data_IF_981725778033
#
_entry.id   IF_981725778033
#
_cell.length_a   1.000
_cell.length_b   1.000
_cell.length_c   1.000
_cell.angle_alpha   90.00
_cell.angle_beta   90.00
_cell.angle_gamma   90.00
#
_symmetry.space_group_name_H-M   'P 1'
#
loop_
_entity.id
_entity.type
_entity.pdbx_description
1 polymer ?
#
# COMPACT_ATOMS: atom_id res chain seq x y z
N UNK A 1 -6.22 18.83 -13.81
CA UNK A 1 -4.60 18.57 -13.22
C UNK A 1 -4.06 19.46 -13.54
N UNK A 2 -3.07 20.32 -13.37
CA UNK A 2 -2.19 20.51 -13.82
C UNK A 2 -0.80 19.44 -13.72
N UNK A 3 0.53 19.56 -14.80
CA UNK A 3 1.16 19.06 -14.92
C UNK A 3 1.62 18.59 -13.39
N UNK A 4 2.33 19.97 -12.71
CA UNK A 4 3.05 19.67 -11.15
C UNK A 4 2.30 19.23 -10.31
N UNK A 5 1.25 18.79 -10.24
CA UNK A 5 0.00 17.91 -9.41
C UNK A 5 0.34 16.50 -9.69
N UNK A 6 0.19 15.79 -11.12
CA UNK A 6 0.56 14.29 -11.51
C UNK A 6 1.81 13.90 -11.26
N UNK A 7 2.65 15.02 -11.44
CA UNK A 7 4.32 14.94 -11.16
C UNK A 7 4.39 14.06 -9.44
N UNK A 8 3.92 15.16 -8.27
CA UNK A 8 3.68 15.37 -7.24
C UNK A 8 3.13 13.77 -6.39
N UNK A 9 1.81 13.29 -7.10
CA UNK A 9 0.85 12.24 -6.72
C UNK A 9 1.99 10.75 -7.77
N UNK A 10 2.47 11.17 -8.60
CA UNK A 10 3.40 10.41 -9.56
C UNK A 10 4.24 9.88 -8.14
N UNK A 11 5.18 10.78 -7.88
CA UNK A 11 6.55 10.76 -6.65
C UNK A 11 6.21 10.25 -5.77
N UNK A 12 5.36 10.40 -4.89
CA UNK A 12 4.46 9.74 -3.95
C UNK A 12 4.39 8.43 -4.33
N UNK A 13 3.64 7.59 -5.29
CA UNK A 13 3.76 6.27 -5.63
C UNK A 13 4.79 5.43 -6.18
N UNK A 14 5.95 6.10 -6.62
CA UNK A 14 7.05 5.87 -6.42
C UNK A 14 7.65 5.23 -5.47
N UNK A 15 7.55 6.27 -4.35
CA UNK A 15 7.92 6.14 -3.62
C UNK A 15 7.27 5.10 -2.20
N UNK A 16 6.19 5.10 -2.38
CA UNK A 16 5.33 3.87 -1.86
C UNK A 16 5.58 2.15 -2.45
N UNK A 17 5.51 2.12 -3.61
CA UNK A 17 5.94 1.14 -4.66
C UNK A 17 7.45 0.52 -3.79
N UNK A 18 8.40 1.78 -3.98
CA UNK A 18 9.27 1.43 -3.50
C UNK A 18 9.80 1.11 -2.03
N UNK A 19 9.20 1.58 -1.20
CA UNK A 19 9.22 1.14 0.37
C UNK A 19 8.05 -0.63 0.08
N UNK A 20 6.91 -0.76 -0.50
CA UNK A 20 6.10 -1.58 -0.64
C UNK A 20 7.66 -3.23 -1.02
N UNK A 21 8.09 -2.91 -1.79
CA UNK A 21 9.04 -3.33 -2.69
C UNK A 21 10.59 -3.83 -1.50
N UNK A 22 11.01 -2.91 -0.47
CA UNK A 22 12.14 -2.99 -0.17
C UNK A 22 11.44 -3.29 1.34
N UNK A 23 10.65 -3.56 1.62
CA UNK A 23 9.87 -4.50 3.00
C UNK A 23 9.04 -5.53 2.57
N UNK A 24 8.74 -5.71 1.49
CA UNK A 24 7.99 -6.43 1.15
C UNK A 24 8.81 -8.05 0.60
N UNK A 25 9.82 -7.15 0.65
CA UNK A 25 11.23 -8.30 0.26
C UNK A 25 12.01 -9.03 1.39
N UNK A 26 12.07 -7.97 2.15
CA UNK A 26 12.35 -8.57 3.80
C UNK A 26 11.94 -9.23 5.08
N UNK A 27 10.28 -8.55 4.40
CA UNK A 27 9.30 -9.85 5.44
C UNK A 27 8.85 -10.98 4.99
N UNK A 28 9.30 -11.05 3.81
CA UNK A 28 8.71 -12.64 3.02
C UNK A 28 7.42 -12.06 2.58
N UNK A 29 7.20 -11.39 0.95
CA UNK A 29 5.44 -11.16 -0.13
C UNK A 29 5.16 -12.61 1.19
N UNK A 30 4.26 -12.29 2.10
CA UNK A 30 2.93 -13.38 2.27
C UNK A 30 3.27 -13.17 4.03
N UNK A 31 4.04 -12.72 4.94
CA UNK A 31 4.61 -13.28 6.42
C UNK A 31 4.68 -11.76 7.11
N UNK A 32 4.10 -10.52 6.67
CA UNK A 32 4.13 -9.83 7.38
C UNK A 32 3.65 -9.64 8.97
N UNK A 33 4.09 -9.51 10.07
CA UNK A 33 3.58 -9.80 11.62
C UNK A 33 1.90 -9.23 11.67
N UNK A 34 0.98 -9.97 11.59
CA UNK A 34 -0.87 -9.58 12.04
C UNK A 34 -1.31 -10.74 10.72
N UNK A 35 -0.64 -10.99 9.59
CA UNK A 35 -1.26 -11.58 8.82
C UNK A 35 -1.53 -12.95 9.39
N UNK A 36 -2.40 -13.58 9.16
CA UNK A 36 -3.18 -14.99 9.71
C UNK A 36 -2.67 -15.97 8.39
N UNK A 37 -2.10 -16.44 8.90
CA UNK A 37 -1.65 -18.05 8.13
C UNK A 37 -2.28 -19.29 9.07
N UNK A 38 -3.04 -19.86 8.42
CA UNK A 38 -3.10 -21.19 9.12
C UNK A 38 -2.62 -22.53 7.95
N UNK A 39 -1.78 -22.91 8.33
CA UNK A 39 -1.68 -24.32 7.85
C UNK A 39 -1.71 -25.52 8.44
N UNK A 40 -2.37 -26.48 7.79
CA UNK A 40 -3.58 -27.70 8.18
C UNK A 40 -2.72 -28.91 7.42
N UNK A 41 -2.69 -30.06 7.79
CA UNK A 41 -1.99 -30.92 6.88
C UNK A 41 -2.89 -31.24 5.55
N UNK A 42 -4.03 -30.71 5.31
CA UNK A 42 -5.01 -30.49 4.18
C UNK A 42 -5.55 -29.35 3.69
N UNK A 43 -4.88 -28.41 4.20
CA UNK A 43 -5.68 -26.38 4.11
C UNK A 43 -4.97 -25.85 4.40
N UNK A 44 -4.70 -24.96 3.87
CA UNK A 44 -3.39 -23.89 4.12
C UNK A 44 -5.01 -22.41 3.51
N UNK A 45 -4.76 -21.36 4.66
CA UNK A 45 -5.71 -20.34 4.63
C UNK A 45 -4.67 -19.02 4.89
N UNK A 46 -4.29 -18.39 3.74
CA UNK A 46 -3.68 -16.86 4.23
C UNK A 46 -4.88 -15.69 3.94
N UNK A 47 -4.26 -15.17 5.19
CA UNK A 47 -5.34 -13.34 5.30
C UNK A 47 -4.58 -12.51 5.60
N UNK A 48 -4.09 -11.95 4.30
CA UNK A 48 -3.34 -10.66 4.28
C UNK A 48 -3.88 -9.28 5.31
N UNK A 49 -3.99 -9.29 6.59
CA UNK A 49 -5.11 -8.42 7.00
C UNK A 49 -4.11 -7.14 7.10
N UNK A 50 -2.99 -7.18 7.49
CA UNK A 50 -2.03 -6.03 7.75
C UNK A 50 -1.19 -5.55 6.40
N UNK A 51 -1.44 -6.14 5.39
CA UNK A 51 -1.49 -5.86 3.86
C UNK A 51 -2.47 -4.90 3.29
N UNK A 52 -3.51 -5.95 3.52
CA UNK A 52 -4.95 -4.98 3.21
C UNK A 52 -5.31 -3.69 4.04
N UNK A 53 -4.85 -3.22 4.81
CA UNK A 53 -5.11 -2.27 5.62
C UNK A 53 -3.88 -1.03 5.82
N UNK A 54 -2.91 -1.42 5.07
CA UNK A 54 -1.70 -0.66 4.80
C UNK A 54 -1.81 -0.10 3.18
N UNK A 55 -2.33 -0.99 2.00
CA UNK A 55 -2.68 -0.63 0.86
C UNK A 55 -3.88 0.07 1.29
N UNK A 56 -5.02 -0.06 2.31
CA UNK A 56 -6.07 0.86 2.10
C UNK A 56 -5.64 2.65 3.39
N UNK A 57 -4.63 2.57 3.78
CA UNK A 57 -3.94 3.56 4.14
C UNK A 57 -3.56 4.50 2.91
N UNK A 58 -2.69 4.02 2.52
CA UNK A 58 -1.75 4.20 1.16
C UNK A 58 -3.21 5.03 0.20
N UNK A 59 -4.08 4.06 -0.21
CA UNK A 59 -5.13 5.03 -1.00
C UNK A 59 -5.36 6.04 -0.57
N UNK A 60 -5.65 5.38 0.80
CA UNK A 60 -6.71 6.86 1.09
C UNK A 60 -6.21 8.70 1.01
N UNK A 61 -4.82 8.19 1.75
CA UNK A 61 -3.82 8.98 1.59
C UNK A 61 -3.48 9.66 -0.21
N UNK A 62 -3.22 8.82 -1.13
CA UNK A 62 -2.95 9.29 -2.47
C UNK A 62 -4.72 9.89 -2.75
N UNK A 63 -6.00 9.84 -2.51
CA UNK A 63 -7.29 9.90 -3.05
C UNK A 63 -7.61 11.64 -2.09
N UNK A 64 -7.52 11.69 -0.56
CA UNK A 64 -7.13 12.77 0.28
C UNK A 64 -5.80 13.58 -0.40
N UNK A 65 -5.13 13.57 -0.74
CA UNK A 65 -3.98 14.62 -1.40
C UNK A 65 -4.55 14.79 -2.88
N UNK A 66 -5.12 14.01 -3.49
CA UNK A 66 -5.69 14.50 -4.74
C UNK A 66 -6.60 15.35 -4.68
N UNK A 67 -7.67 14.97 -3.81
CA UNK A 67 -8.62 16.03 -3.45
C UNK A 67 -8.24 17.30 -2.68
N UNK A 68 -7.12 17.18 -2.08
CA UNK A 68 -6.59 18.16 -1.41
C UNK A 68 -6.27 19.43 -2.38
N UNK A 69 -5.38 18.78 -3.62
CA UNK A 69 -5.01 19.68 -4.34
C UNK A 69 -6.15 20.17 -5.52
N UNK A 70 -7.38 19.51 -5.60
CA UNK A 70 -8.19 19.31 -6.52
C UNK A 70 -9.13 20.23 -6.04
N UNK A 71 -9.21 20.44 -4.76
CA UNK A 71 -10.21 21.30 -4.07
C UNK A 71 -10.10 23.39 -3.71
N UNK A 72 -8.69 23.15 -3.26
CA UNK A 72 -8.07 24.76 -3.06
C UNK A 72 -7.38 25.15 -4.07
N UNK A 73 -7.33 25.01 -5.37
CA UNK A 73 -6.99 25.59 -6.78
C UNK A 73 -8.33 26.00 -7.59
#
# INVERSE_FOLDING_TARGET
>A
MELPNILIIAGIALILAGLLWQFGSKLGLGSLPGDIKIEKENFRFYFPLTTSILISIVLSLLFLLYNFFSHKF
#
